data_IF_177919929500
#
_entry.id   IF_177919929500
#
_cell.length_a   1.000
_cell.length_b   1.000
_cell.length_c   1.000
_cell.angle_alpha   90.00
_cell.angle_beta   90.00
_cell.angle_gamma   90.00
#
_symmetry.space_group_name_H-M   'P 1'
#
loop_
_entity.id
_entity.type
_entity.pdbx_description
1 polymer ?
#
# COMPACT_ATOMS: atom_id res chain seq x y z
N UNK A 1 -4.28 -2.35 18.72
CA UNK A 1 -2.99 -3.51 18.07
C UNK A 1 -3.51 -3.71 16.14
N UNK A 2 -4.71 -4.01 15.65
CA UNK A 2 -5.04 -4.08 14.70
C UNK A 2 -5.12 -2.63 13.90
N UNK A 3 -4.69 -1.76 14.48
CA UNK A 3 -4.22 -0.74 13.82
C UNK A 3 -2.63 -0.79 13.58
N UNK A 4 -2.32 -1.04 14.14
CA UNK A 4 -0.89 -1.28 14.34
C UNK A 4 0.19 -2.23 13.15
N UNK A 5 -0.81 -2.80 13.39
CA UNK A 5 -0.61 -4.37 12.39
C UNK A 5 -0.62 -3.80 10.61
N UNK A 6 -1.80 -3.47 10.83
CA UNK A 6 -2.31 -2.95 9.35
C UNK A 6 -1.14 -1.77 8.80
N UNK A 7 -0.69 -0.81 10.25
CA UNK A 7 0.05 0.04 9.22
C UNK A 7 1.53 -0.32 9.04
N UNK A 8 2.05 -1.28 10.05
CA UNK A 8 3.17 -2.31 9.42
C UNK A 8 3.13 -2.52 8.05
N UNK A 9 1.57 -3.40 7.69
CA UNK A 9 1.49 -4.55 6.40
C UNK A 9 1.74 -3.52 5.47
N UNK A 10 0.99 -1.85 5.51
CA UNK A 10 1.02 -1.24 4.59
C UNK A 10 2.45 -0.25 4.42
N UNK A 11 2.99 -0.26 5.50
CA UNK A 11 4.49 0.02 5.47
C UNK A 11 6.06 -1.17 4.39
N UNK A 12 5.23 -2.12 4.77
CA UNK A 12 5.98 -3.07 4.23
C UNK A 12 5.63 -3.47 2.73
N UNK A 13 4.62 -3.70 2.66
CA UNK A 13 4.06 -3.56 0.72
C UNK A 13 4.91 -2.28 0.05
N UNK A 14 4.95 -1.20 0.79
CA UNK A 14 5.53 -0.28 -0.01
C UNK A 14 6.65 -0.21 -0.42
N UNK A 15 7.38 -0.71 1.18
CA UNK A 15 9.15 -1.05 0.90
C UNK A 15 9.23 -1.93 -0.20
N UNK A 16 8.76 -3.28 0.13
CA UNK A 16 9.05 -4.34 -0.81
C UNK A 16 8.90 -3.80 -2.38
N UNK A 17 7.59 -2.62 -2.94
CA UNK A 17 7.40 -2.34 -3.89
C UNK A 17 8.25 -0.98 -4.55
N UNK A 18 8.96 -0.19 -3.49
CA UNK A 18 10.14 0.29 -4.26
C UNK A 18 11.41 -0.03 -4.45
N UNK A 19 12.17 -1.21 -3.46
CA UNK A 19 12.99 -2.07 -3.76
C UNK A 19 12.36 -2.77 -5.40
N UNK A 20 11.76 -3.69 -5.82
CA UNK A 20 11.43 -4.07 -6.93
C UNK A 20 11.44 -3.29 -7.76
N UNK A 21 10.84 -1.75 -7.81
CA UNK A 21 11.02 -0.93 -9.03
C UNK A 21 12.52 -0.41 -8.99
N UNK A 22 13.35 0.13 -8.04
CA UNK A 22 14.64 0.00 -7.74
C UNK A 22 15.16 -0.45 -8.75
N UNK A 23 15.07 -2.32 -8.38
CA UNK A 23 16.14 -3.15 -8.96
C UNK A 23 15.47 -3.53 -10.63
N UNK A 24 14.37 -2.90 -10.70
CA UNK A 24 13.72 -3.17 -12.64
C UNK A 24 14.03 -1.99 -13.25
N UNK A 25 14.01 -0.65 -12.75
CA UNK A 25 14.07 0.14 -13.21
C UNK A 25 15.62 1.08 -12.93
N UNK A 26 16.14 1.21 -12.12
CA UNK A 26 17.24 2.17 -11.73
C UNK A 26 18.40 1.37 -11.31
N UNK A 27 18.83 -0.09 -10.58
CA UNK A 27 19.75 -0.51 -10.33
C UNK A 27 21.24 -0.66 -11.20
N UNK A 28 20.87 -0.55 -12.70
CA UNK A 28 22.31 -0.73 -13.91
C UNK A 28 22.73 0.65 -13.77
N UNK A 29 21.77 1.84 -13.15
CA UNK A 29 21.73 3.17 -13.93
C UNK A 29 22.95 4.03 -13.00
N UNK A 30 23.91 5.16 -13.87
CA UNK A 30 25.07 5.64 -12.88
C UNK A 30 25.20 6.79 -12.36
N UNK A 31 23.92 6.92 -12.03
CA UNK A 31 23.15 8.33 -11.17
C UNK A 31 23.15 7.61 -9.75
N UNK A 32 24.42 7.94 -9.24
CA UNK A 32 24.81 7.52 -8.19
C UNK A 32 23.69 8.31 -6.83
N UNK A 33 23.70 9.57 -7.17
CA UNK A 33 23.74 10.65 -6.29
C UNK A 33 21.57 10.25 -6.16
N UNK A 34 21.17 10.45 -7.29
CA UNK A 34 20.23 10.37 -7.20
C UNK A 34 19.38 9.11 -6.67
N UNK A 35 19.69 7.94 -6.79
CA UNK A 35 19.36 6.79 -6.19
C UNK A 35 19.76 6.79 -4.76
N UNK A 36 20.53 7.63 -4.32
CA UNK A 36 20.16 7.91 -2.65
C UNK A 36 19.19 8.63 -2.14
N UNK A 37 19.14 9.68 -2.71
CA UNK A 37 18.01 10.45 -3.11
C UNK A 37 16.41 9.27 -2.62
N UNK A 38 15.78 8.57 -3.80
CA UNK A 38 14.98 8.02 -4.18
C UNK A 38 14.92 6.53 -3.06
N UNK A 39 16.44 5.99 -2.21
CA UNK A 39 16.37 5.35 -1.23
C UNK A 39 15.91 5.69 -0.18
N UNK A 40 16.22 6.95 0.11
CA UNK A 40 15.55 7.98 1.44
C UNK A 40 14.32 8.51 1.59
N UNK A 41 13.72 9.11 -0.01
CA UNK A 41 12.08 9.26 -0.06
C UNK A 41 11.57 8.23 -0.11
N UNK A 42 11.73 6.76 -0.41
CA UNK A 42 10.84 5.65 -0.13
C UNK A 42 11.20 5.47 0.67
N UNK A 43 11.97 5.46 1.66
CA UNK A 43 11.64 4.88 2.90
C UNK A 43 10.75 5.86 3.98
N UNK A 44 11.35 7.46 3.51
CA UNK A 44 10.63 8.15 4.99
C UNK A 44 9.10 8.14 4.25
N UNK A 45 8.97 8.05 2.76
CA UNK A 45 7.31 7.71 2.13
C UNK A 45 6.71 6.65 2.72
N UNK A 46 7.58 4.98 2.77
CA UNK A 46 6.56 4.20 3.13
C UNK A 46 6.72 3.78 4.99
N UNK A 47 7.07 4.89 5.77
CA UNK A 47 6.56 4.84 6.97
C UNK A 47 5.80 6.33 6.96
N UNK A 48 5.60 7.36 6.29
CA UNK A 48 4.66 8.36 6.29
C UNK A 48 3.09 7.91 5.08
N UNK A 49 3.14 7.49 4.52
CA UNK A 49 1.76 7.44 3.58
C UNK A 49 0.48 6.72 4.39
N UNK A 50 1.35 5.39 4.64
CA UNK A 50 -0.54 5.10 5.32
C UNK A 50 -1.10 6.03 6.67
N UNK A 51 -0.62 7.09 6.74
CA UNK A 51 -1.27 8.16 7.37
C UNK A 51 -2.20 9.09 6.47
N UNK A 52 -1.68 9.26 5.46
CA UNK A 52 -2.62 10.21 4.58
C UNK A 52 -3.39 9.14 3.22
N UNK A 53 -4.85 9.83 3.77
CA UNK A 53 -6.21 9.58 3.23
C UNK A 53 -6.41 10.80 2.38
N UNK A 54 -6.53 10.58 1.06
CA UNK A 54 -7.08 12.39 0.41
C UNK A 54 -8.24 12.15 -0.22
N UNK A 55 -9.22 12.07 0.36
CA UNK A 55 -10.48 12.33 0.08
C UNK A 55 -11.11 12.63 -1.63
N UNK A 56 -10.63 13.67 -1.91
CA UNK A 56 -11.13 14.11 -3.10
C UNK A 56 -10.61 13.20 -4.12
N UNK A 57 -9.43 12.25 -4.34
CA UNK A 57 -9.15 10.78 -4.72
C UNK A 57 -9.92 9.72 -4.79
N UNK A 58 -10.02 9.56 -3.47
CA UNK A 58 -10.85 8.50 -3.96
C UNK A 58 -12.38 8.23 -4.03
N UNK A 59 -13.19 10.14 -4.18
CA UNK A 59 -14.00 10.24 -5.01
C UNK A 59 -13.54 10.00 -6.21
N UNK A 60 -13.04 10.13 -6.84
CA UNK A 60 -12.64 10.31 -8.51
C UNK A 60 -12.43 8.94 -8.84
N UNK A 61 -11.92 8.77 -7.98
CA UNK A 61 -11.95 6.79 -8.84
C UNK A 61 -12.80 6.02 -8.13
N UNK A 62 -13.73 6.38 -7.21
CA UNK A 62 -15.13 5.44 -6.59
C UNK A 62 -16.35 5.85 -7.51
N UNK A 63 -16.49 7.19 -8.22
CA UNK A 63 -17.45 7.51 -9.07
C UNK A 63 -17.49 6.74 -10.48
N UNK A 64 -16.25 6.09 -10.66
CA UNK A 64 -16.48 4.60 -11.72
C UNK A 64 -17.03 3.51 -11.14
N UNK A 65 -16.60 3.03 -9.92
CA UNK A 65 -16.95 1.85 -9.24
C UNK A 65 -18.78 2.29 -8.54
N UNK A 66 -19.51 3.24 -8.23
CA UNK A 66 -19.99 3.34 -7.85
C UNK A 66 -21.82 3.30 -8.85
N UNK A 67 -20.99 3.77 -10.24
CA UNK A 67 -22.15 3.05 -11.28
C UNK A 67 -22.84 2.07 -11.61
N UNK A 68 -22.21 0.75 -11.16
CA UNK A 68 -22.81 -0.78 -11.56
C UNK A 68 -22.63 -1.30 -10.36
N UNK A 69 -23.28 -1.06 -8.54
CA UNK A 69 -23.30 -1.38 -7.77
C UNK A 69 -24.54 -1.25 -7.13
N UNK A 70 -25.61 -1.51 -7.27
CA UNK A 70 -26.96 -1.85 -6.77
C UNK A 70 -26.50 -3.07 -5.69
N UNK A 71 -26.21 -2.31 -4.42
CA UNK A 71 -26.16 -4.02 -3.51
C UNK A 71 -27.23 -4.18 -3.66
N UNK A 72 -28.37 -5.08 -3.72
CA UNK A 72 -29.25 -5.83 -3.62
C UNK A 72 -29.32 -6.08 -2.34
N UNK A 73 -29.64 -5.33 -1.03
CA UNK A 73 -29.92 -5.88 0.14
C UNK A 73 -31.66 -7.08 -0.24
N UNK A 74 -31.63 -8.71 -0.36
CA UNK A 74 -32.23 -9.75 -0.27
C UNK A 74 -31.60 -9.82 1.35
N UNK A 75 -32.82 -9.24 2.37
CA UNK A 75 -33.55 -9.33 3.50
C UNK A 75 -32.89 -10.90 3.62
N UNK A 76 -31.99 -11.50 4.63
CA UNK A 76 -32.42 -12.77 4.55
C UNK A 76 -32.65 -12.90 6.15
N UNK A 77 -33.85 -13.94 5.79
CA UNK A 77 -34.47 -13.99 6.92
C UNK A 77 -33.64 -14.33 8.36
N UNK A 78 -33.56 -13.25 9.45
CA UNK A 78 -33.03 -13.46 10.43
C UNK A 78 -33.58 -14.36 11.60
N UNK A 79 -33.28 -15.31 11.20
CA UNK A 79 -33.18 -16.42 12.27
C UNK A 79 -32.68 -16.66 13.49
N UNK A 80 -33.44 -15.82 14.20
CA UNK A 80 -32.72 -15.71 15.97
C UNK A 80 -32.98 -17.09 17.04
N UNK A 81 -31.88 -17.31 16.18
CA UNK A 81 -31.83 -18.74 17.48
C UNK A 81 -31.47 -18.03 18.53
N UNK A 82 -32.13 -18.27 19.44
CA UNK A 82 -31.87 -18.61 20.94
C UNK A 82 -30.95 -19.07 21.22
N UNK A 83 -29.70 -18.00 21.53
CA UNK A 83 -28.67 -18.46 21.83
C UNK A 83 -28.63 -19.20 23.28
N UNK A 84 -28.49 -20.48 23.40
CA UNK A 84 -28.18 -20.69 24.86
C UNK A 84 -26.67 -20.72 24.65
N UNK A 85 -26.17 -20.51 26.10
CA UNK A 85 -25.36 -20.02 26.77
C UNK A 85 -23.88 -21.46 26.09
N UNK A 86 -23.55 -20.75 25.13
CA UNK A 86 -22.49 -22.28 24.86
C UNK A 86 -21.36 -21.89 25.59
N UNK A 87 -21.11 -22.19 26.90
CA UNK A 87 -19.77 -21.77 27.58
C UNK A 87 -19.08 -22.86 27.10
N UNK A 88 -18.34 -22.81 25.41
CA UNK A 88 -16.98 -23.24 25.26
C UNK A 88 -16.00 -22.42 25.45
N UNK A 89 -15.46 -22.33 26.64
CA UNK A 89 -14.32 -21.88 27.03
C UNK A 89 -13.32 -22.62 26.38
N UNK A 90 -12.90 -22.18 24.97
CA UNK A 90 -11.89 -22.85 23.91
C UNK A 90 -10.85 -22.14 24.21
N UNK A 91 -10.07 -22.99 25.10
CA UNK A 91 -8.48 -23.38 25.17
C UNK A 91 -7.98 -23.17 23.62
N UNK A 92 -8.09 -22.79 22.74
CA UNK A 92 -7.25 -22.58 21.38
C UNK A 92 -6.43 -21.36 21.98
N UNK A 93 -5.30 -21.86 21.73
CA UNK A 93 -4.11 -20.78 21.41
C UNK A 93 -4.04 -19.91 20.64
N UNK A 94 -4.94 -18.76 21.31
CA UNK A 94 -4.45 -17.24 20.38
C UNK A 94 -3.52 -17.27 19.61
N UNK A 95 -3.30 -17.76 18.67
CA UNK A 95 -2.44 -17.24 17.71
C UNK A 95 -1.89 -15.85 17.33
N UNK A 96 -2.74 -15.11 17.55
CA UNK A 96 -2.51 -13.63 17.37
C UNK A 96 -1.42 -12.89 18.64
N UNK A 97 -1.53 -13.78 19.75
CA UNK A 97 -1.00 -13.09 20.86
C UNK A 97 0.41 -13.97 20.54
N UNK A 98 0.71 -14.96 20.31
CA UNK A 98 1.46 -15.85 20.06
C UNK A 98 2.52 -14.73 18.81
N UNK A 99 2.15 -14.29 17.46
CA UNK A 99 2.39 -13.58 16.72
C UNK A 99 2.65 -12.03 17.19
N UNK A 100 2.04 -11.30 17.93
CA UNK A 100 2.25 -10.23 18.47
C UNK A 100 3.64 -10.42 19.22
N UNK A 101 3.95 -11.86 20.11
CA UNK A 101 4.80 -12.43 20.90
C UNK A 101 6.04 -11.98 20.12
N UNK A 102 6.21 -12.74 19.25
CA UNK A 102 7.20 -13.28 18.31
C UNK A 102 7.92 -12.03 18.12
N UNK A 103 6.88 -10.85 17.33
CA UNK A 103 6.97 -9.69 17.03
C UNK A 103 7.93 -8.66 17.89
N UNK A 104 7.05 -8.75 19.31
CA UNK A 104 8.13 -8.43 20.48
C UNK A 104 9.56 -8.56 20.68
N UNK A 105 9.30 -9.53 20.56
CA UNK A 105 10.67 -10.69 20.81
C UNK A 105 11.72 -10.36 20.21
N UNK A 106 11.38 -10.30 18.86
CA UNK A 106 12.21 -10.33 17.60
C UNK A 106 12.77 -9.19 17.29
N UNK A 107 11.61 -7.61 17.72
CA UNK A 107 12.02 -6.64 17.81
C UNK A 107 13.00 -5.81 18.81
N UNK A 108 12.91 -7.05 20.23
CA UNK A 108 13.87 -6.14 21.21
C UNK A 108 15.24 -7.09 20.71
N UNK A 109 15.27 -7.74 20.44
CA UNK A 109 16.41 -8.89 19.73
C UNK A 109 17.03 -7.97 18.63
N UNK A 110 16.58 -7.38 17.89
CA UNK A 110 17.43 -6.37 17.11
C UNK A 110 17.89 -5.10 17.84
N UNK A 111 17.42 -4.48 18.82
CA UNK A 111 17.24 -3.18 19.31
C UNK A 111 18.56 -3.62 20.14
N UNK A 112 18.53 -4.73 21.39
CA UNK A 112 19.89 -5.08 21.95
C UNK A 112 20.68 -5.27 20.86
N UNK A 113 20.99 -5.94 19.70
CA UNK A 113 22.03 -5.87 18.54
C UNK A 113 22.26 -4.47 18.13
N UNK A 114 21.40 -3.63 17.78
CA UNK A 114 21.68 -2.18 17.83
C UNK A 114 22.33 -1.78 18.76
N UNK A 115 22.35 -1.50 19.78
CA UNK A 115 22.60 -1.10 21.17
C UNK A 115 23.74 -1.43 21.37
N UNK A 116 24.78 -2.80 20.60
CA UNK A 116 25.62 -3.32 21.26
C UNK A 116 26.87 -2.90 20.08
N UNK A 117 26.13 -2.60 18.92
CA UNK A 117 26.72 -2.49 17.88
C UNK A 117 27.35 -1.01 18.09
N UNK A 118 26.51 -0.04 18.64
CA UNK A 118 27.32 1.49 18.68
C UNK A 118 27.87 1.16 20.06
N UNK A 119 27.61 0.77 21.17
CA UNK A 119 28.79 0.44 22.44
C UNK A 119 30.00 -0.15 21.55
N UNK A 120 30.19 -0.76 20.92
CA UNK A 120 31.17 -0.99 20.33
C UNK A 120 32.02 -0.16 19.66
N UNK A 121 31.15 0.89 18.70
CA UNK A 121 32.11 1.81 18.22
C UNK A 121 32.20 2.81 19.25
N UNK A 122 31.62 3.31 20.00
CA UNK A 122 32.06 4.28 21.24
C UNK A 122 32.89 3.34 21.70
N UNK A 123 33.39 2.08 22.34
CA UNK A 123 34.47 1.45 23.19
C UNK A 123 35.91 1.59 22.33
N UNK A 124 35.72 1.23 21.26
CA UNK A 124 36.74 1.42 20.28
C UNK A 124 36.86 3.11 19.91
N UNK A 125 36.59 3.93 20.06
CA UNK A 125 36.77 4.99 20.10
C UNK A 125 37.53 5.81 21.34
N UNK A 126 37.06 5.20 22.80
CA UNK A 126 37.86 5.40 23.56
C UNK A 126 38.89 4.69 23.81
N UNK A 127 39.15 3.68 23.20
CA UNK A 127 40.39 2.82 23.16
C UNK A 127 41.51 3.42 22.30
N UNK A 128 40.77 4.07 21.29
CA UNK A 128 42.24 4.58 20.08
C UNK A 128 42.62 6.18 20.32
N UNK A 129 43.58 6.04 20.07
CA UNK A 129 44.25 7.56 20.15
C UNK A 129 44.03 8.74 18.71
N UNK A 130 43.68 9.87 19.35
CA UNK A 130 43.92 10.85 18.60
C UNK A 130 44.63 11.18 17.69
N UNK A 131 45.11 11.30 16.65
CA UNK A 131 46.12 11.56 15.93
C UNK A 131 45.64 13.24 14.76
N UNK A 132 46.46 14.07 14.45
CA UNK A 132 45.89 14.62 13.54
C UNK A 132 47.06 14.33 12.03
N UNK A 133 46.34 14.18 10.81
CA UNK A 133 47.23 14.13 9.71
C UNK A 133 46.39 14.97 8.48
N UNK A 134 46.79 15.93 8.24
CA UNK A 134 46.83 16.80 7.02
C UNK A 134 45.28 17.80 7.56
N UNK A 135 45.13 18.00 8.82
CA UNK A 135 44.44 18.98 9.57
C UNK A 135 43.01 18.46 9.49
N UNK A 136 43.48 16.89 9.52
CA UNK A 136 41.71 16.09 9.52
C UNK A 136 42.61 15.68 11.44
N UNK A 137 41.08 15.22 12.08
CA UNK A 137 41.67 14.10 13.72
C UNK A 137 41.07 12.72 12.79
N UNK A 138 42.10 12.03 13.03
CA UNK A 138 42.27 10.66 12.82
C UNK A 138 42.20 10.11 14.39
N UNK A 139 41.48 8.56 14.23
CA UNK A 139 41.55 7.77 15.55
C UNK A 139 42.55 6.52 15.31
N UNK A 140 43.80 6.79 15.88
CA UNK A 140 44.44 5.30 15.62
C UNK A 140 44.18 3.97 15.93
N UNK A 141 44.39 2.88 15.22
CA UNK A 141 43.48 1.84 15.21
C UNK A 141 44.85 0.58 15.70
N UNK A 142 44.99 0.36 16.88
CA UNK A 142 46.37 -0.85 16.95
C UNK A 142 46.20 -1.90 16.35
N UNK A 143 45.32 -2.31 16.10
CA UNK A 143 44.65 -3.74 16.06
C UNK A 143 43.95 -3.52 14.16
N UNK A 144 44.79 -5.00 13.33
CA UNK A 144 44.28 -5.08 12.09
C UNK A 144 43.23 -5.11 11.74
N UNK A 145 42.28 -3.80 11.45
CA UNK A 145 40.80 -3.55 11.40
C UNK A 145 40.85 -2.82 10.45
N UNK A 146 39.75 -3.16 9.47
CA UNK A 146 39.80 -1.98 7.97
C UNK A 146 39.60 -0.97 8.54
N UNK A 147 39.89 0.43 7.62
CA UNK A 147 40.01 1.72 7.87
C UNK A 147 37.95 1.81 7.67
N UNK A 148 37.35 2.61 8.11
CA UNK A 148 36.19 3.36 8.68
C UNK A 148 36.11 4.48 9.09
N UNK A 149 34.34 5.14 8.70
CA UNK A 149 34.26 6.05 9.51
C UNK A 149 32.86 6.25 9.97
N UNK A 150 32.96 7.12 11.13
CA UNK A 150 31.12 7.02 11.99
C UNK A 150 30.88 8.41 11.88
N UNK A 151 30.22 9.24 11.50
CA UNK A 151 30.10 10.47 11.87
C UNK A 151 30.76 11.71 11.44
N UNK A 152 31.73 12.06 12.00
CA UNK A 152 32.83 12.91 12.17
C UNK A 152 34.01 12.18 12.28
N UNK A 153 33.89 11.03 13.16
CA UNK A 153 35.61 10.11 13.43
C UNK A 153 35.54 9.62 12.09
N UNK A 154 36.88 9.06 11.83
CA UNK A 154 37.73 8.39 11.33
C UNK A 154 38.66 7.61 11.77
N UNK A 155 38.30 6.45 11.21
CA UNK A 155 39.28 5.33 12.34
C UNK A 155 40.17 4.46 11.25
N UNK A 156 42.24 5.07 11.42
CA UNK A 156 42.51 4.18 10.53
C UNK A 156 44.00 3.56 11.16
N UNK A 157 44.52 2.76 10.74
CA UNK A 157 45.88 2.06 11.08
C UNK A 157 47.08 3.27 10.83
N UNK A 158 47.53 4.03 10.94
CA UNK A 158 48.34 4.98 10.50
C UNK A 158 49.54 4.21 10.13
N UNK A 159 50.25 2.91 10.97
CA UNK A 159 51.49 2.22 10.80
C UNK A 159 51.38 1.33 9.28
N UNK A 160 50.29 0.90 9.31
CA UNK A 160 50.10 -0.35 8.09
C UNK A 160 50.24 -0.29 6.71
N UNK A 161 49.99 1.53 6.32
CA UNK A 161 49.80 1.72 5.21
C UNK A 161 50.93 2.95 4.57
N UNK A 162 50.99 2.77 3.16
CA UNK A 162 52.10 3.56 2.69
C UNK A 162 51.51 5.03 2.53
N UNK A 163 52.27 6.13 2.45
CA UNK A 163 51.76 7.51 2.41
C UNK A 163 50.69 7.52 1.80
N UNK A 164 51.16 7.24 0.56
CA UNK A 164 49.95 7.16 -1.01
C UNK A 164 48.61 6.53 -0.79
N UNK A 165 48.93 5.36 -0.16
CA UNK A 165 47.66 4.52 -0.22
C UNK A 165 46.99 4.99 1.58
N UNK A 166 47.28 5.52 2.71
CA UNK A 166 47.04 6.07 3.43
C UNK A 166 46.48 7.73 3.06
N UNK A 167 47.14 8.25 2.12
CA UNK A 167 45.89 9.55 1.24
C UNK A 167 44.71 8.99 0.96
N UNK A 168 44.86 7.78 0.05
CA UNK A 168 43.59 7.22 -0.53
C UNK A 168 42.64 7.10 0.41
N UNK A 169 43.22 6.17 1.32
CA UNK A 169 42.04 5.63 2.06
C UNK A 169 41.01 7.02 3.15
N UNK A 170 42.11 8.31 3.58
CA UNK A 170 41.87 9.40 4.11
C UNK A 170 40.47 10.39 3.42
N UNK A 171 41.04 10.22 1.59
CA UNK A 171 40.35 10.78 0.69
C UNK A 171 38.68 10.21 0.75
N UNK A 172 38.43 9.15 1.00
CA UNK A 172 37.87 8.48 0.73
C UNK A 172 36.91 8.21 1.84
N UNK A 173 37.35 7.67 2.96
CA UNK A 173 36.99 8.42 4.62
C UNK A 173 35.96 9.76 4.62
N UNK A 174 36.98 10.46 3.82
CA UNK A 174 35.99 12.09 4.29
C UNK A 174 35.13 11.92 3.54
N UNK A 175 35.29 11.46 2.64
CA UNK A 175 33.75 11.59 1.90
C UNK A 175 32.32 11.12 2.59
N UNK A 176 32.45 9.70 3.07
CA UNK A 176 31.39 9.08 3.95
C UNK A 176 31.35 10.32 5.47
N UNK A 177 32.29 11.16 5.70
CA UNK A 177 32.16 12.11 6.87
C UNK A 177 31.42 13.38 6.28
N UNK A 178 32.01 14.01 5.11
CA UNK A 178 31.52 15.01 4.42
C UNK A 178 30.19 14.65 4.25
N UNK A 179 29.57 13.69 3.28
CA UNK A 179 28.16 13.57 2.94
C UNK A 179 27.28 12.97 4.24
N UNK A 180 27.69 12.92 5.30
CA UNK A 180 27.00 11.65 6.50
C UNK A 180 26.52 10.96 5.75
N UNK A 181 27.35 9.76 5.50
CA UNK A 181 26.93 8.25 5.36
C UNK A 181 26.38 7.33 6.50
N UNK A 182 26.98 7.68 7.61
CA UNK A 182 27.08 7.15 8.52
C UNK A 182 25.05 7.02 9.08
N UNK A 183 24.93 8.67 8.65
CA UNK A 183 23.26 8.49 8.78
C UNK A 183 22.06 7.63 7.87
N UNK A 184 22.77 7.39 6.56
CA UNK A 184 22.12 6.53 5.95
C UNK A 184 21.78 5.27 6.56
N UNK A 185 23.45 4.72 6.83
CA UNK A 185 23.70 3.48 7.66
C UNK A 185 22.42 3.55 9.00
N UNK A 186 22.70 4.43 10.03
CA UNK A 186 21.65 4.43 10.95
C UNK A 186 20.33 4.11 10.48
N UNK A 187 19.57 4.95 9.45
CA UNK A 187 18.13 4.68 9.30
C UNK A 187 17.92 3.07 8.67
N UNK A 188 18.96 2.72 7.99
CA UNK A 188 18.50 1.48 7.22
C UNK A 188 18.62 0.41 8.62
N UNK A 189 19.61 0.70 9.95
CA UNK A 189 19.55 -0.39 10.94
C UNK A 189 18.47 -0.02 11.49
N UNK A 190 17.82 1.15 11.83
CA UNK A 190 16.42 1.51 12.60
C UNK A 190 15.65 0.74 11.82
N UNK A 191 15.77 0.78 10.34
CA UNK A 191 14.40 0.46 9.61
C UNK A 191 14.35 -1.36 9.54
N UNK A 192 16.12 -2.22 9.74
CA UNK A 192 15.83 -3.32 10.28
C UNK A 192 15.26 -3.69 11.89
N UNK A 193 15.57 -2.99 12.73
CA UNK A 193 14.85 -2.97 13.93
C UNK A 193 12.80 -3.62 13.92
N UNK A 194 12.57 -2.83 12.88
CA UNK A 194 10.76 -2.63 13.00
C UNK A 194 10.21 -3.24 11.82
N UNK A 195 11.22 -3.68 10.83
CA UNK A 195 10.95 -4.73 9.51
C UNK A 195 11.60 -5.57 9.47
N UNK A 196 12.16 -6.23 10.53
CA UNK A 196 13.06 -7.25 10.25
C UNK A 196 12.56 -8.58 9.20
N UNK A 197 11.77 -8.76 9.67
CA UNK A 197 10.74 -10.35 8.91
C UNK A 197 11.05 -9.92 7.73
N UNK A 198 10.73 -8.47 7.06
CA UNK A 198 11.02 -8.27 5.84
C UNK A 198 12.35 -8.27 5.00
N UNK A 199 12.46 -9.41 4.25
CA UNK A 199 13.42 -9.39 3.22
C UNK A 199 13.80 -8.36 2.46
N UNK A 200 12.98 -7.54 1.72
CA UNK A 200 13.53 -6.44 1.32
C UNK A 200 14.13 -5.41 1.74
N UNK A 201 13.83 -5.55 3.13
CA UNK A 201 14.37 -4.07 3.85
C UNK A 201 16.31 -4.57 4.07
N UNK A 202 16.45 -5.81 3.93
CA UNK A 202 17.70 -6.17 3.99
C UNK A 202 18.56 -6.19 2.76
N UNK A 203 17.79 -6.27 2.08
CA UNK A 203 18.28 -6.01 0.45
C UNK A 203 18.25 -4.64 0.29
N UNK A 204 17.34 -3.76 0.33
CA UNK A 204 17.65 -2.55 0.32
C UNK A 204 18.46 -1.62 0.70
N UNK A 205 18.85 -2.41 2.20
CA UNK A 205 20.21 -1.81 2.94
C UNK A 205 21.17 -2.06 2.25
N UNK A 206 21.26 -3.42 1.59
CA UNK A 206 22.81 -3.59 1.17
C UNK A 206 22.77 -2.70 -0.34
N UNK A 207 21.50 -2.58 -0.89
CA UNK A 207 21.89 -1.75 -2.23
C UNK A 207 22.36 -0.45 -1.45
N UNK A 208 21.43 0.04 -0.26
CA UNK A 208 21.82 1.22 -0.07
C UNK A 208 23.47 2.00 0.46
N UNK A 209 24.13 0.77 1.07
CA UNK A 209 25.74 0.64 1.08
C UNK A 209 26.12 0.61 -0.10
N UNK A 210 25.76 -0.43 -0.62
CA UNK A 210 26.76 -0.26 -2.39
C UNK A 210 26.47 1.10 -2.68
N UNK A 211 25.78 1.89 -2.42
CA UNK A 211 25.69 3.16 -3.48
C UNK A 211 26.22 4.41 -2.96
N UNK A 212 26.20 4.07 -1.16
CA UNK A 212 27.50 4.76 -0.75
C UNK A 212 28.58 4.65 -1.24
N UNK A 213 29.27 3.54 -1.11
CA UNK A 213 30.63 2.88 -1.39
C UNK A 213 30.75 3.63 -2.79
N UNK A 214 29.94 3.45 -3.93
CA UNK A 214 30.00 3.74 -5.21
C UNK A 214 29.70 6.10 -5.10
N UNK A 215 29.24 6.30 -4.14
CA UNK A 215 29.92 7.85 -4.16
C UNK A 215 31.03 7.89 -3.80
N UNK A 216 31.27 7.69 -2.73
CA UNK A 216 32.81 7.55 -2.29
C UNK A 216 33.60 7.29 -3.15
N UNK A 217 33.80 6.11 -3.82
CA UNK A 217 34.87 6.14 -4.92
C UNK A 217 34.52 7.07 -6.21
N UNK A 218 33.56 7.51 -6.47
CA UNK A 218 33.42 8.29 -7.78
C UNK A 218 33.96 10.08 -7.47
N UNK A 219 33.68 10.36 -5.69
CA UNK A 219 34.10 11.36 -5.62
C UNK A 219 35.52 11.30 -5.33
N UNK A 220 36.39 10.37 -4.58
CA UNK A 220 37.86 10.07 -4.95
C UNK A 220 38.56 10.35 -5.95
N UNK A 221 38.14 9.41 -6.78
CA UNK A 221 38.31 9.11 -8.30
C UNK A 221 38.39 10.76 -9.18
N UNK A 222 37.30 12.12 -8.77
CA UNK A 222 36.86 12.80 -9.10
C UNK A 222 37.87 14.07 -8.39
N UNK A 223 38.38 13.29 -7.54
CA UNK A 223 39.78 14.52 -6.63
C UNK A 223 41.24 14.21 -7.47
N UNK A 224 41.41 13.12 -8.26
CA UNK A 224 42.13 13.16 -9.04
C UNK A 224 43.76 11.62 -8.89
N UNK A 225 42.53 10.94 -8.01
CA UNK A 225 43.51 9.87 -7.01
C UNK A 225 43.33 8.78 -8.74
N UNK A 226 44.75 8.24 -9.03
CA UNK A 226 44.89 7.37 -10.31
C UNK A 226 43.60 6.02 -10.04
N UNK A 227 42.62 5.87 -11.19
CA UNK A 227 41.77 4.75 -10.85
C UNK A 227 42.15 3.59 -10.84
N UNK A 228 43.57 3.28 -11.54
CA UNK A 228 44.16 1.62 -11.36
C UNK A 228 44.55 1.39 -10.34
N UNK A 229 45.44 1.90 -9.18
CA UNK A 229 46.60 2.34 -8.61
C UNK A 229 45.13 2.43 -7.25
N UNK A 230 43.69 3.04 -7.15
CA UNK A 230 43.27 2.93 -5.95
C UNK A 230 42.34 1.42 -6.39
N UNK A 231 42.34 0.77 -7.38
CA UNK A 231 41.14 -0.31 -7.41
C UNK A 231 41.95 -1.85 -6.66
N UNK A 232 43.34 -1.72 -7.07
CA UNK A 232 44.68 -2.05 -6.81
C UNK A 232 44.70 -2.31 -5.22
N UNK A 233 44.78 -1.21 -4.34
CA UNK A 233 44.56 -0.88 -2.99
C UNK A 233 43.24 -1.31 -2.58
N UNK A 234 42.26 -0.86 -3.30
CA UNK A 234 41.07 -1.85 -2.56
C UNK A 234 40.81 -3.02 -2.41
N UNK A 235 41.58 -3.81 -4.22
CA UNK A 235 41.69 -5.48 -3.48
C UNK A 235 42.61 -6.02 -2.48
N UNK A 236 43.63 -5.28 -2.34
CA UNK A 236 44.73 -5.73 -1.70
C UNK A 236 44.14 -5.71 -0.04
N UNK A 237 43.42 -4.77 0.25
CA UNK A 237 42.68 -4.61 1.79
C UNK A 237 41.54 -5.79 1.79
N UNK A 238 40.82 -6.13 0.54
CA UNK A 238 39.95 -6.84 0.52
C UNK A 238 40.33 -8.74 0.67
N UNK A 239 41.82 -8.64 0.06
CA UNK A 239 41.85 -10.35 0.07
C UNK A 239 42.94 -10.64 1.21
N UNK A 240 42.88 -9.88 2.20
CA UNK A 240 43.83 -10.58 3.26
C UNK A 240 42.84 -11.11 4.37
N UNK A 241 42.10 -11.37 4.25
CA UNK A 241 40.56 -11.61 5.27
C UNK A 241 39.86 -13.13 4.62
N UNK A 242 40.47 -13.89 3.26
CA UNK A 242 39.65 -14.61 2.21
C UNK A 242 40.34 -16.11 3.01
N UNK A 243 40.65 -16.89 4.41
CA UNK A 243 41.55 -17.77 4.65
C UNK A 243 40.53 -19.12 4.70
N UNK A 244 39.38 -18.84 4.96
CA UNK A 244 38.36 -19.91 5.36
C UNK A 244 37.21 -20.62 4.96
N UNK A 245 37.04 -21.77 3.86
CA UNK A 245 36.42 -22.29 2.66
C UNK A 245 34.60 -22.57 2.77
N UNK A 246 34.27 -22.45 4.37
CA UNK A 246 32.96 -22.63 4.29
C UNK A 246 32.05 -21.08 4.62
N UNK A 247 32.76 -19.98 4.68
CA UNK A 247 31.96 -18.98 4.83
C UNK A 247 32.27 -18.13 3.17
N UNK A 248 30.82 -17.89 2.95
CA UNK A 248 29.95 -17.09 1.87
C UNK A 248 30.33 -15.74 1.66
N UNK A 249 30.95 -16.15 0.38
CA UNK A 249 32.70 -15.16 -0.05
C UNK A 249 31.30 -13.80 -0.57
N UNK A 250 30.62 -13.28 0.55
CA UNK A 250 29.51 -11.99 0.07
C UNK A 250 30.43 -11.03 -0.12
N UNK A 251 31.79 -10.82 0.56
CA UNK A 251 32.26 -9.43 0.22
C UNK A 251 33.34 -9.31 -0.95
N UNK A 252 33.47 -9.99 -1.76
CA UNK A 252 34.55 -9.73 -3.16
C UNK A 252 33.07 -9.41 -3.96
N UNK A 253 31.44 -10.36 -3.55
CA UNK A 253 30.41 -10.06 -4.53
C UNK A 253 30.40 -8.55 -4.60
N UNK A 254 30.50 -7.70 -3.21
CA UNK A 254 30.69 -6.00 -2.98
C UNK A 254 31.42 -5.17 -3.63
N UNK A 255 32.86 -5.76 -3.47
CA UNK A 255 33.97 -4.88 -4.29
C UNK A 255 33.95 -5.24 -5.79
N UNK A 256 33.66 -6.46 -6.03
CA UNK A 256 33.88 -6.39 -7.88
C UNK A 256 32.90 -5.22 -8.22
N UNK A 257 31.35 -5.25 -7.40
CA UNK A 257 30.66 -4.28 -7.78
C UNK A 257 30.82 -2.85 -7.94
N UNK A 258 31.93 -2.61 -7.12
CA UNK A 258 32.61 -0.95 -6.88
C UNK A 258 33.46 -1.05 -7.93
N UNK A 259 34.20 -1.85 -8.54
CA UNK A 259 35.26 -1.95 -9.41
C UNK A 259 34.38 -1.73 -10.91
N UNK A 260 33.18 -2.37 -10.71
CA UNK A 260 32.76 -2.10 -12.13
C UNK A 260 31.68 -1.15 -12.23
N UNK A 261 31.43 -0.62 -11.08
CA UNK A 261 30.82 0.79 -11.11
C UNK A 261 31.62 1.80 -11.53
N UNK A 262 33.13 1.86 -11.25
CA UNK A 262 33.91 2.81 -11.19
C UNK A 262 34.32 2.88 -12.65
N UNK A 263 34.48 1.47 -13.40
CA UNK A 263 34.97 1.13 -14.73
C UNK A 263 33.71 1.41 -15.46
N UNK A 264 32.50 2.10 -15.86
CA UNK A 264 31.56 2.11 -15.93
C UNK A 264 30.98 3.21 -16.94
N UNK A 265 30.94 3.82 -18.15
CA UNK A 265 30.52 4.89 -19.03
C UNK A 265 28.75 5.30 -18.14
N UNK A 266 29.34 6.39 -18.32
CA UNK A 266 27.97 7.32 -17.72
C UNK A 266 27.04 7.26 -18.85
N UNK A 267 25.71 6.90 -17.86
CA UNK A 267 24.30 6.66 -18.46
C UNK A 267 24.19 8.02 -19.11
N UNK A 268 23.46 8.21 -20.32
CA UNK A 268 23.27 9.58 -21.20
C UNK A 268 21.88 9.54 -20.40
N UNK A 269 21.55 11.09 -20.69
CA UNK A 269 20.77 12.16 -20.13
C UNK A 269 19.04 11.29 -20.06
N UNK A 270 19.04 11.09 -21.27
CA UNK A 270 17.78 9.95 -21.73
C UNK A 270 17.18 9.74 -20.64
N UNK A 271 18.01 8.57 -19.95
CA UNK A 271 17.34 7.55 -19.09
C UNK A 271 16.76 8.37 -17.53
N UNK A 272 17.04 9.51 -17.57
CA UNK A 272 16.53 10.34 -16.51
C UNK A 272 15.21 10.51 -16.46
N UNK A 273 14.20 10.24 -17.09
CA UNK A 273 12.90 10.12 -17.87
C UNK A 273 12.50 8.61 -16.67
N UNK A 274 13.30 7.58 -16.91
CA UNK A 274 12.90 6.59 -15.75
C UNK A 274 12.68 7.24 -13.95
N UNK A 275 13.70 8.01 -13.49
CA UNK A 275 12.79 8.39 -12.36
C UNK A 275 12.04 9.38 -12.20
N UNK A 276 11.44 10.12 -13.27
CA UNK A 276 9.90 10.87 -13.19
C UNK A 276 9.33 9.70 -13.26
N UNK A 277 9.53 8.51 -13.71
CA UNK A 277 8.40 7.50 -13.57
C UNK A 277 8.21 6.88 -12.38
N UNK A 278 9.36 7.18 -10.99
CA UNK A 278 8.69 7.13 -9.96
C UNK A 278 7.87 7.81 -9.32
N UNK A 279 7.64 8.88 -9.77
CA UNK A 279 6.44 10.03 -9.23
C UNK A 279 5.07 8.89 -9.01
N UNK A 280 4.76 8.99 -10.15
CA UNK A 280 3.24 8.23 -10.23
C UNK A 280 2.96 7.51 -9.40
N UNK A 281 4.41 6.62 -9.30
CA UNK A 281 4.14 5.31 -7.97
C UNK A 281 3.62 5.72 -6.63
N UNK A 282 4.36 7.03 -6.32
CA UNK A 282 4.03 7.30 -5.23
C UNK A 282 2.26 7.45 -5.57
N UNK A 283 2.00 8.91 -6.03
CA UNK A 283 0.84 8.87 -6.32
C UNK A 283 -0.24 7.90 -5.93
N UNK A 284 0.05 6.68 -6.93
CA UNK A 284 -0.94 5.24 -6.72
C UNK A 284 -0.73 4.53 -5.37
N UNK A 285 0.18 4.53 -4.41
CA UNK A 285 -0.04 4.50 -3.57
C UNK A 285 -0.61 5.29 -2.50
N UNK A 286 -1.02 6.30 -2.72
CA UNK A 286 -1.74 7.37 -1.72
C UNK A 286 -3.41 7.02 -2.07
N UNK A 287 -3.21 6.82 -3.38
CA UNK A 287 -4.89 6.33 -4.18
C UNK A 287 -5.31 5.41 -3.63
N UNK A 288 -4.26 4.18 -4.22
CA UNK A 288 -4.58 3.09 -3.34
C UNK A 288 -4.85 2.74 -1.48
N UNK A 289 -4.05 3.55 -1.12
CA UNK A 289 -4.52 3.63 0.74
C UNK A 289 -6.17 4.45 1.13
N UNK A 290 -5.99 5.71 0.43
CA UNK A 290 -7.36 6.55 -0.07
C UNK A 290 -8.47 5.89 -0.17
N UNK A 291 -8.54 4.92 -1.24
CA UNK A 291 -9.77 4.16 -1.52
C UNK A 291 -9.68 2.95 -0.51
N UNK A 292 -8.93 2.38 0.09
CA UNK A 292 -8.61 1.67 1.06
C UNK A 292 -9.79 2.41 3.02
N UNK A 293 -9.49 3.11 2.76
CA UNK A 293 -9.62 4.11 3.93
C UNK A 293 -11.25 4.28 3.54
N UNK A 294 -11.70 4.76 2.63
CA UNK A 294 -12.94 5.09 1.94
C UNK A 294 -13.88 3.63 2.41
N UNK A 295 -13.47 2.51 2.10
CA UNK A 295 -14.35 1.47 2.40
C UNK A 295 -14.43 1.09 3.65
N UNK A 296 -13.43 1.56 4.68
CA UNK A 296 -13.42 1.11 6.17
C UNK A 296 -13.98 2.65 7.09
N UNK A 297 -14.52 3.19 6.41
CA UNK A 297 -14.86 4.50 7.21
C UNK A 297 -16.41 3.68 8.02
N UNK A 298 -16.76 3.01 8.91
CA UNK A 298 -18.30 2.94 9.45
C UNK A 298 -19.16 4.37 8.48
N UNK A 299 -19.75 3.75 8.10
CA UNK A 299 -20.91 4.59 7.27
C UNK A 299 -21.40 5.71 8.58
N UNK A 300 -20.91 7.10 8.23
CA UNK A 300 -20.78 8.06 9.27
C UNK A 300 -22.28 8.02 9.23
N UNK A 301 -23.01 7.72 10.52
CA UNK A 301 -24.45 7.80 11.04
C UNK A 301 -24.54 9.62 10.14
N UNK A 302 -25.17 9.69 9.14
CA UNK A 302 -25.45 10.74 9.00
C UNK A 302 -26.32 11.44 10.08
N UNK A 303 -25.86 12.68 10.65
CA UNK A 303 -26.70 13.39 12.00
C UNK A 303 -27.98 12.96 11.68
N UNK A 304 -28.78 13.00 12.82
CA UNK A 304 -30.46 13.70 12.48
C UNK A 304 -30.91 14.51 11.39
N UNK A 305 -31.92 13.60 11.63
CA UNK A 305 -32.65 14.68 10.08
C UNK A 305 -32.60 16.20 10.51
N UNK A 306 -31.67 17.16 10.21
CA UNK A 306 -32.05 18.86 10.05
C UNK A 306 -31.18 18.81 8.87
N UNK A 307 -32.56 19.79 8.27
CA UNK A 307 -32.04 20.94 7.22
C UNK A 307 -31.34 20.52 6.05
N UNK A 308 -32.12 19.70 4.95
CA UNK A 308 -31.62 20.07 3.40
C UNK A 308 -32.91 20.57 2.95
N UNK A 309 -33.73 21.69 3.33
CA UNK A 309 -34.62 22.31 2.64
C UNK A 309 -34.79 22.50 1.41
N UNK A 310 -33.76 22.16 0.27
CA UNK A 310 -33.70 22.76 -0.75
C UNK A 310 -35.11 22.55 -1.19
N UNK A 311 -35.76 23.91 -1.50
CA UNK A 311 -36.75 23.93 -2.10
C UNK A 311 -36.48 23.48 -3.44
N UNK A 312 -37.59 23.33 -3.52
CA UNK A 312 -38.43 22.65 -5.35
C UNK A 312 -39.66 22.85 -5.01
N UNK A 313 -40.01 23.52 -5.54
CA UNK A 313 -42.13 23.49 -5.69
C UNK A 313 -42.55 21.90 -5.38
N UNK A 314 -43.61 22.69 -4.41
CA UNK A 314 -44.26 21.56 -4.53
C UNK A 314 -44.84 20.16 -4.96
N UNK A 315 -44.19 19.35 -4.20
CA UNK A 315 -44.53 17.93 -4.35
C UNK A 315 -44.74 16.76 -3.16
N UNK A 316 -45.24 16.09 -3.12
CA UNK A 316 -45.30 14.88 -2.15
C UNK A 316 -44.20 14.43 -1.55
N UNK A 317 -43.58 14.04 -0.16
CA UNK A 317 -42.42 13.64 0.24
C UNK A 317 -42.81 11.93 -0.10
N UNK A 318 -41.71 11.54 -1.18
CA UNK A 318 -41.88 10.15 -1.44
C UNK A 318 -41.08 9.63 -0.48
N UNK A 319 -41.35 8.72 0.24
CA UNK A 319 -40.54 7.47 1.53
C UNK A 319 -39.52 6.71 0.48
N UNK A 320 -38.63 6.22 0.84
CA UNK A 320 -37.57 4.87 0.56
C UNK A 320 -37.59 3.98 1.49
N UNK A 321 -37.88 4.56 2.84
CA UNK A 321 -37.75 3.39 3.86
C UNK A 321 -39.18 3.76 4.99
N UNK A 322 -40.12 3.23 4.87
CA UNK A 322 -40.94 2.91 6.07
C UNK A 322 -41.09 1.61 6.93
N UNK A 323 -41.96 2.00 7.60
CA UNK A 323 -42.45 1.35 9.12
C UNK A 323 -43.64 -0.23 8.50
N UNK A 324 -44.41 0.19 7.26
CA UNK A 324 -44.99 -0.97 6.72
C UNK A 324 -44.84 -0.67 5.10
N UNK A 325 -43.97 -1.56 4.56
CA UNK A 325 -44.04 -1.50 2.84
C UNK A 325 -44.86 -1.69 2.36
N UNK A 326 -45.61 -1.07 1.13
CA UNK A 326 -46.57 -1.63 -0.01
C UNK A 326 -46.57 -2.61 -0.18
N UNK A 327 -47.40 -3.03 -0.27
CA UNK A 327 -48.26 -4.88 -0.57
C UNK A 327 -48.97 -4.95 -1.88
N UNK A 328 -48.82 -5.42 -2.43
CA UNK A 328 -49.52 -6.00 -3.38
C UNK A 328 -50.62 -6.69 -3.31
N UNK A 329 -52.09 -6.49 -3.66
CA UNK A 329 -53.65 -7.24 -3.55
C UNK A 329 -53.47 -9.12 -3.23
N UNK A 330 -53.44 -9.55 -1.96
CA UNK A 330 -53.11 -10.74 -1.88
C UNK A 330 -51.74 -11.18 -1.57
N UNK A 331 -50.75 -10.54 -1.53
CA UNK A 331 -49.57 -10.53 -1.13
C UNK A 331 -48.38 -10.72 -2.07
N UNK A 332 -47.28 -11.17 -1.50
CA UNK A 332 -46.33 -12.03 -2.83
C UNK A 332 -46.47 -12.97 -3.37
N UNK A 333 -46.97 -14.25 -3.15
CA UNK A 333 -47.50 -15.04 -4.21
C UNK A 333 -48.26 -14.66 -5.18
N UNK A 334 -49.62 -13.64 -4.78
CA UNK A 334 -50.44 -13.05 -5.92
C UNK A 334 -50.19 -12.39 -6.67
N UNK A 335 -48.88 -11.58 -6.49
CA UNK A 335 -48.02 -11.05 -6.88
C UNK A 335 -47.17 -11.37 -8.09
N UNK A 336 -46.74 -12.68 -7.65
CA UNK A 336 -45.57 -13.33 -8.48
C UNK A 336 -46.90 -14.33 -9.38
N UNK A 337 -47.69 -14.74 -9.21
CA UNK A 337 -49.06 -15.24 -10.02
C UNK A 337 -49.53 -14.45 -11.05
N UNK A 338 -49.31 -13.10 -10.59
CA UNK A 338 -49.98 -11.94 -11.71
C UNK A 338 -48.96 -11.86 -12.84
N UNK A 339 -47.93 -11.53 -12.54
CA UNK A 339 -46.72 -11.66 -13.02
C UNK A 339 -46.76 -12.41 -13.96
N UNK A 340 -46.91 -13.97 -13.65
CA UNK A 340 -47.05 -15.03 -14.37
C UNK A 340 -47.59 -15.02 -15.34
N UNK A 341 -49.18 -14.48 -15.22
CA UNK A 341 -50.18 -14.58 -16.37
C UNK A 341 -50.50 -13.63 -17.29
N UNK A 342 -49.68 -12.64 -16.64
CA UNK A 342 -49.81 -11.22 -17.44
C UNK A 342 -48.02 -10.81 -18.54
N UNK A 343 -47.35 -11.28 -18.11
CA UNK A 343 -46.38 -11.09 -18.61
C UNK A 343 -46.15 -11.75 -20.41
N UNK A 344 -46.28 -11.07 -21.37
CA UNK A 344 -45.85 -11.34 -22.89
C UNK A 344 -44.69 -11.22 -23.58
N UNK A 345 -44.45 -12.25 -23.67
CA UNK A 345 -42.65 -12.33 -24.05
C UNK A 345 -42.61 -12.12 -25.80
N UNK A 346 -42.15 -10.71 -26.13
CA UNK A 346 -41.92 -10.11 -27.27
C UNK A 346 -41.10 -11.14 -27.92
N UNK A 347 -41.60 -11.78 -29.38
CA UNK A 347 -41.57 -12.50 -30.81
C UNK A 347 -40.38 -12.46 -30.99
N UNK A 348 -39.60 -11.28 -31.04
CA UNK A 348 -38.39 -11.07 -31.09
C UNK A 348 -37.58 -11.19 -30.30
N UNK A 349 -37.46 -11.03 -29.00
CA UNK A 349 -36.64 -11.34 -28.03
C UNK A 349 -36.52 -12.78 -28.03
N UNK A 350 -37.71 -13.58 -27.96
CA UNK A 350 -37.88 -15.04 -28.31
C UNK A 350 -36.89 -15.79 -29.29
N UNK A 351 -37.42 -15.10 -30.20
CA UNK A 351 -36.79 -15.54 -31.75
C UNK A 351 -34.51 -15.16 -31.58
N UNK A 352 -34.55 -14.00 -30.73
CA UNK A 352 -33.29 -14.06 -31.22
C UNK A 352 -32.80 -14.88 -29.34
N UNK A 353 -33.41 -15.30 -28.66
CA UNK A 353 -33.07 -16.40 -27.19
C UNK A 353 -32.71 -15.40 -26.14
N UNK A 354 -32.98 -14.05 -26.15
CA UNK A 354 -32.53 -13.37 -25.11
C UNK A 354 -33.48 -13.83 -23.73
N UNK A 355 -33.03 -13.92 -22.92
CA UNK A 355 -33.40 -13.87 -21.37
C UNK A 355 -32.79 -13.46 -20.62
N UNK A 356 -33.01 -13.30 -19.45
CA UNK A 356 -32.55 -12.52 -18.10
C UNK A 356 -33.37 -11.09 -16.96
N UNK A 357 -32.90 -10.69 -16.22
CA UNK A 357 -34.09 -10.32 -15.25
C UNK A 357 -33.59 -8.86 -15.39
N UNK A 358 -34.97 -8.36 -15.40
CA UNK A 358 -35.25 -6.37 -15.82
C UNK A 358 -35.45 -5.93 -14.36
N UNK A 359 -35.29 -5.16 -13.63
CA UNK A 359 -35.39 -4.77 -12.44
C UNK A 359 -36.19 -3.19 -12.62
N UNK A 360 -37.41 -3.24 -11.84
CA UNK A 360 -38.01 -1.40 -12.40
C UNK A 360 -38.12 -0.70 -10.87
N UNK A 361 -38.23 0.40 -10.97
CA UNK A 361 -38.57 1.01 -9.54
C UNK A 361 -39.96 1.61 -10.02
N UNK A 362 -40.96 2.31 -9.45
CA UNK A 362 -42.39 2.74 -8.93
C UNK A 362 -42.46 3.35 -8.00
N UNK A 363 -43.54 4.19 -8.01
CA UNK A 363 -43.76 4.90 -6.72
C UNK A 363 -45.70 4.30 -6.42
N UNK A 364 -45.35 3.81 -4.98
CA UNK A 364 -46.93 3.22 -5.13
C UNK A 364 -47.62 4.55 -4.16
N UNK A 365 -48.33 5.26 -4.56
CA UNK A 365 -48.92 6.55 -3.58
C UNK A 365 -50.00 6.10 -2.65
N UNK A 366 -50.50 7.32 -2.01
CA UNK A 366 -51.15 7.01 -0.47
C UNK A 366 -52.65 6.58 -0.97
N UNK A 367 -53.19 6.61 -2.34
CA UNK A 367 -54.57 5.57 -2.73
C UNK A 367 -53.96 4.18 -3.26
N UNK A 368 -52.54 3.82 -3.40
CA UNK A 368 -52.34 2.66 -4.04
C UNK A 368 -51.90 2.62 -5.06
N UNK A 369 -52.59 3.82 -5.82
CA UNK A 369 -51.99 3.47 -7.47
C UNK A 369 -50.59 3.80 -7.24
N UNK A 370 -49.95 3.06 -8.63
CA UNK A 370 -48.18 3.53 -9.30
C UNK A 370 -48.53 4.12 -9.85
N UNK A 371 -47.32 5.19 -10.21
CA UNK A 371 -46.54 5.85 -11.24
C UNK A 371 -45.24 6.19 -11.07
N UNK A 372 -44.77 6.45 -11.93
CA UNK A 372 -43.44 6.67 -12.29
C UNK A 372 -42.67 5.47 -12.14
N UNK A 373 -43.07 4.80 -12.67
CA UNK A 373 -42.40 3.33 -13.60
C UNK A 373 -40.96 3.25 -14.29
N UNK A 374 -40.05 3.54 -13.89
CA UNK A 374 -38.35 3.23 -14.64
C UNK A 374 -37.87 2.10 -14.71
N UNK A 375 -36.78 1.56 -15.42
CA UNK A 375 -36.01 0.88 -15.61
C UNK A 375 -34.82 0.68 -15.15
N UNK A 376 -34.43 0.83 -13.90
CA UNK A 376 -32.99 0.95 -13.21
C UNK A 376 -32.02 0.00 -13.73
N UNK A 377 -32.66 -1.47 -14.41
CA UNK A 377 -31.05 -2.30 -14.70
C UNK A 377 -32.27 -2.82 -16.13
N UNK A 378 -32.04 -2.80 -17.22
CA UNK A 378 -32.35 -3.72 -17.87
C UNK A 378 -31.72 -4.72 -18.78
N UNK A 379 -32.45 -5.66 -19.43
CA UNK A 379 -32.01 -6.57 -20.66
C UNK A 379 -31.63 -6.60 -21.62
N UNK A 380 -32.81 -6.31 -21.93
CA UNK A 380 -32.76 -5.83 -23.45
C UNK A 380 -33.95 -4.63 -23.73
N UNK A 381 -34.46 -4.18 -24.63
CA UNK A 381 -35.26 -2.21 -24.86
C UNK A 381 -36.65 -3.22 -25.12
N UNK A 382 -36.69 -4.19 -25.95
CA UNK A 382 -37.78 -5.41 -26.13
C UNK A 382 -38.56 -5.94 -24.52
N UNK A 383 -37.67 -6.16 -24.04
CA UNK A 383 -38.14 -6.74 -22.55
C UNK A 383 -38.27 -5.67 -21.51
N UNK A 384 -37.36 -4.52 -21.63
CA UNK A 384 -37.30 -3.63 -20.50
C UNK A 384 -39.06 -2.79 -20.85
N UNK A 385 -39.55 -2.40 -21.94
CA UNK A 385 -40.45 -1.88 -22.54
C UNK A 385 -41.76 -2.50 -21.94
N UNK A 386 -42.01 -4.15 -22.19
CA UNK A 386 -42.62 -5.49 -21.24
C UNK A 386 -42.84 -5.19 -20.04
N UNK A 387 -42.03 -4.67 -19.17
CA UNK A 387 -41.66 -4.91 -17.72
C UNK A 387 -42.17 -3.37 -17.62
N UNK A 388 -42.35 -2.39 -18.07
CA UNK A 388 -43.07 -1.19 -17.87
C UNK A 388 -44.28 -1.20 -17.99
N UNK A 389 -44.84 -1.81 -18.99
CA UNK A 389 -46.03 -2.10 -19.58
C UNK A 389 -46.68 -3.25 -18.25
N UNK A 390 -46.40 -4.24 -17.97
CA UNK A 390 -46.69 -5.66 -17.13
C UNK A 390 -47.02 -4.28 -15.32
N UNK A 391 -45.98 -3.33 -15.33
CA UNK A 391 -45.88 -2.60 -13.92
C UNK A 391 -47.22 -1.51 -13.74
N UNK A 392 -47.03 -1.14 -14.94
CA UNK A 392 -48.34 0.15 -15.24
C UNK A 392 -49.64 -0.75 -15.44
N UNK A 393 -49.75 -1.74 -15.96
CA UNK A 393 -50.96 -2.37 -15.75
C UNK A 393 -51.49 -2.92 -14.26
N UNK A 394 -50.95 -2.92 -13.35
CA UNK A 394 -51.08 -3.65 -11.97
C UNK A 394 -52.01 -3.04 -11.31
N UNK A 395 -52.92 -3.95 -10.50
CA UNK A 395 -53.95 -3.27 -9.65
C UNK A 395 -53.34 -2.54 -8.51
N UNK A 396 -54.70 -1.92 -8.22
CA UNK A 396 -54.05 -0.75 -6.89
C UNK A 396 -53.44 -1.26 -5.89
N UNK A 397 -52.20 -1.35 -4.85
CA UNK A 397 -51.43 -1.87 -3.94
C UNK A 397 -52.36 -1.13 -2.92
N UNK A 398 -51.81 -1.82 -1.51
CA UNK A 398 -51.60 -1.44 -0.50
C UNK A 398 -50.52 -0.57 -0.29
N UNK A 399 -50.93 0.60 0.22
CA UNK A 399 -50.30 1.54 0.20
C UNK A 399 -49.25 1.55 1.50
N UNK A 400 -47.72 1.75 2.27
CA UNK A 400 -47.02 2.04 2.95
C UNK A 400 -47.56 2.69 3.90
N UNK A 401 -46.95 2.44 5.18
CA UNK A 401 -47.26 3.35 6.35
C UNK A 401 -45.98 3.89 7.10
N UNK A 402 -46.08 5.55 7.21
CA UNK A 402 -45.24 5.74 8.42
C UNK A 402 -45.35 6.50 9.28
N UNK A 403 -45.40 6.30 10.40
CA UNK A 403 -45.33 6.40 11.91
C UNK A 403 -46.95 6.35 12.07
N UNK A 404 -47.88 5.62 11.29
CA UNK A 404 -49.46 5.64 11.26
C UNK A 404 -49.67 6.35 10.34
N UNK A 405 -49.38 7.14 9.52
CA UNK A 405 -49.48 7.41 8.18
C UNK A 405 -49.56 7.37 7.25
N UNK A 406 -50.42 7.28 6.13
CA UNK A 406 -49.91 6.49 5.17
C UNK A 406 -49.13 7.47 3.58
N UNK A 407 -48.55 6.81 3.34
CA UNK A 407 -47.24 7.75 2.75
C UNK A 407 -47.22 7.26 0.79
N UNK A 408 -46.55 7.90 0.37
CA UNK A 408 -45.89 7.36 -1.27
C UNK A 408 -44.56 6.85 -1.04
N UNK A 409 -44.39 5.69 -1.30
CA UNK A 409 -42.79 5.04 -1.03
C UNK A 409 -42.84 4.64 -2.27
N UNK A 410 -41.44 4.48 -2.87
CA UNK A 410 -40.75 4.00 -4.10
C UNK A 410 -39.99 2.91 -3.28
N UNK A 411 -40.95 1.93 -4.81
CA UNK A 411 -41.12 0.14 -4.61
C UNK A 411 -39.75 -0.29 -5.41
N UNK A 412 -39.10 -1.53 -5.59
CA UNK A 412 -38.16 -1.90 -6.36
C UNK A 412 -38.60 -3.01 -6.83
N UNK A 413 -38.80 -4.00 -8.00
CA UNK A 413 -39.61 -5.12 -8.45
C UNK A 413 -38.57 -5.72 -9.47
N UNK A 414 -38.06 -6.73 -8.93
CA UNK A 414 -37.40 -7.67 -10.52
C UNK A 414 -38.33 -8.45 -11.20
N UNK A 415 -38.38 -8.27 -12.80
CA UNK A 415 -39.42 -8.74 -13.47
C UNK A 415 -38.51 -10.14 -14.13
N UNK A 416 -38.63 -11.54 -14.15
CA UNK A 416 -37.53 -12.55 -14.66
C UNK A 416 -38.60 -12.88 -16.18
N UNK A 417 -37.58 -12.41 -17.19
CA UNK A 417 -37.51 -13.64 -18.67
C UNK A 417 -37.23 -14.48 -19.00
N UNK A 418 -37.85 -15.62 -18.66
CA UNK A 418 -37.10 -17.27 -18.86
C UNK A 418 -37.82 -17.82 -20.42
N UNK A 419 -37.36 -18.65 -21.32
CA UNK A 419 -37.54 -19.05 -22.22
C UNK A 419 -38.25 -20.53 -21.44
N UNK A 420 -39.16 -21.16 -21.77
CA UNK A 420 -39.75 -22.27 -21.93
C UNK A 420 -39.02 -23.18 -22.33
N UNK A 421 -38.21 -24.54 -22.30
CA UNK A 421 -37.68 -25.42 -23.13
C UNK A 421 -38.38 -26.34 -24.22
#
# INVERSE_FOLDING_TARGET
METLFIYLIKANISLAFFYLVYVVLLKKDTFIRLKRYIFLAAIVFSLVYPFFTIEAWANIFSFTRNRYAAEVIMGQPSFSLLSGESLTENNFIDWKNILFLVMVAGTAFFIVRFTWQLITILHIKRKSVPKRIGGQNVYHLSEEMMPFSFFKWIFIDTEAHSEEELRQILMHEQIHVRQWHSLDSMLTELLCIFFWWNPFVWLMKKEITINLEYLADSETLRKGVNSRDYQYHLLRLTYHETAVQIVNNFNVSQLKQRIMMMNKTKSPSRKLVKYIAVLPLFVLLVTANSVYAQKNEPAKTTTSPQDTTKKIGQTNEIFVVVEKQPEFPGGQEALMKYISENIHYPIEAQKKGIQGTVICNFIVRKDGSITDAEVVRGVDPLLDEEAIRLINSMPKWQPGTQRGKVVDVRFTLPIIFRLQK
#
